data_IF_841230767952
#
_entry.id   IF_841230767952
#
_cell.length_a   1.000
_cell.length_b   1.000
_cell.length_c   1.000
_cell.angle_alpha   90.00
_cell.angle_beta   90.00
_cell.angle_gamma   90.00
#
_symmetry.space_group_name_H-M   'P 1'
#
loop_
_entity.id
_entity.type
_entity.pdbx_description
1 polymer ?
#
# COMPACT_ATOMS: atom_id res chain seq x y z
N UNK A 1 -24.51 -13.14 73.56
CA UNK A 1 -23.74 -14.02 73.00
C UNK A 1 -24.43 -14.32 71.43
N UNK A 2 -25.17 -13.55 70.92
CA UNK A 2 -25.85 -13.94 69.47
C UNK A 2 -25.45 -12.41 68.73
N UNK A 3 -24.89 -11.22 69.03
CA UNK A 3 -24.82 -10.18 67.95
C UNK A 3 -23.28 -10.41 67.10
N UNK A 4 -22.43 -11.11 67.85
CA UNK A 4 -21.02 -10.82 67.25
C UNK A 4 -20.54 -11.73 66.48
N UNK A 5 -21.56 -13.00 65.78
CA UNK A 5 -21.32 -13.86 64.57
C UNK A 5 -21.74 -13.00 63.32
N UNK A 6 -23.02 -12.02 63.25
CA UNK A 6 -24.07 -11.71 62.89
C UNK A 6 -22.78 -10.61 61.51
N UNK A 7 -21.99 -10.13 62.80
CA UNK A 7 -21.44 -8.63 62.28
C UNK A 7 -19.79 -9.25 61.22
N UNK A 8 -19.31 -10.49 61.66
CA UNK A 8 -18.35 -11.23 61.20
C UNK A 8 -18.51 -11.62 59.85
N UNK A 9 -19.71 -12.38 59.59
CA UNK A 9 -20.07 -12.90 58.30
C UNK A 9 -20.55 -11.63 56.90
N UNK A 10 -21.13 -10.22 57.76
CA UNK A 10 -21.22 -9.22 57.02
C UNK A 10 -20.16 -8.51 56.34
N UNK A 11 -19.05 -8.41 57.05
CA UNK A 11 -17.40 -7.94 56.57
C UNK A 11 -16.79 -8.99 55.53
N UNK A 12 -17.18 -10.47 55.81
CA UNK A 12 -16.88 -11.18 54.76
C UNK A 12 -16.92 -11.09 53.17
N UNK A 13 -18.66 -10.79 53.12
CA UNK A 13 -19.44 -10.85 52.06
C UNK A 13 -18.78 -9.54 51.19
N UNK A 14 -18.95 -8.57 52.00
CA UNK A 14 -18.36 -7.33 51.08
C UNK A 14 -16.75 -7.29 50.86
N UNK A 15 -16.14 -7.70 51.08
CA UNK A 15 -15.02 -8.01 51.02
C UNK A 15 -14.60 -9.05 49.52
N UNK A 16 -15.61 -9.94 49.12
CA UNK A 16 -15.56 -11.11 48.40
C UNK A 16 -16.32 -9.91 47.18
N UNK A 17 -17.18 -9.24 47.18
CA UNK A 17 -17.92 -8.35 46.28
C UNK A 17 -16.79 -7.51 45.39
N UNK A 18 -15.88 -6.70 46.30
CA UNK A 18 -15.20 -5.80 45.94
C UNK A 18 -14.15 -6.67 45.38
N UNK A 19 -13.60 -7.49 45.53
CA UNK A 19 -12.28 -8.57 44.59
C UNK A 19 -12.56 -9.01 43.65
N UNK A 20 -14.14 -9.25 43.25
CA UNK A 20 -14.75 -9.78 41.87
C UNK A 20 -14.78 -8.85 40.93
N UNK A 21 -15.18 -7.39 41.18
CA UNK A 21 -15.02 -6.37 40.40
C UNK A 21 -13.58 -6.02 40.12
N UNK A 22 -13.22 -5.68 40.98
CA UNK A 22 -11.35 -5.70 40.72
C UNK A 22 -10.92 -6.21 39.80
N UNK A 23 -11.16 -8.05 39.86
CA UNK A 23 -11.02 -8.72 38.67
C UNK A 23 -11.38 -8.99 37.27
N UNK A 24 -13.44 -8.25 37.35
CA UNK A 24 -13.49 -8.02 35.97
C UNK A 24 -12.82 -7.14 35.07
N UNK A 25 -12.52 -6.15 35.87
CA UNK A 25 -12.12 -4.50 35.46
C UNK A 25 -10.66 -5.12 34.49
N UNK A 26 -9.85 -5.81 35.11
CA UNK A 26 -9.13 -6.08 34.74
C UNK A 26 -8.57 -6.99 33.14
N UNK A 27 -9.87 -7.73 33.16
CA UNK A 27 -10.27 -8.67 32.15
C UNK A 27 -10.75 -7.46 31.03
N UNK A 28 -11.50 -6.89 31.21
CA UNK A 28 -12.25 -5.92 30.48
C UNK A 28 -11.36 -4.71 29.38
N UNK A 29 -10.12 -4.46 30.13
CA UNK A 29 -9.05 -3.57 29.86
C UNK A 29 -8.12 -3.97 29.03
N UNK A 30 -7.71 -5.16 29.11
CA UNK A 30 -6.83 -6.07 28.47
C UNK A 30 -7.46 -6.32 26.63
N UNK A 31 -8.81 -6.82 27.26
CA UNK A 31 -9.67 -6.89 25.86
C UNK A 31 -9.73 -5.58 24.97
N UNK A 32 -10.50 -4.21 25.60
CA UNK A 32 -10.16 -3.07 25.18
C UNK A 32 -8.53 -3.03 24.46
N UNK A 33 -7.51 -2.80 24.99
CA UNK A 33 -6.34 -2.63 24.74
C UNK A 33 -6.17 -3.86 23.31
N UNK A 34 -6.55 -4.85 23.59
CA UNK A 34 -6.16 -5.84 22.17
C UNK A 34 -6.86 -5.52 21.21
N UNK A 35 -8.14 -4.74 21.23
CA UNK A 35 -9.28 -4.59 19.99
C UNK A 35 -8.07 -3.08 19.90
N UNK A 36 -8.21 -2.35 20.66
CA UNK A 36 -7.34 -0.76 19.81
C UNK A 36 -6.46 -1.21 19.26
N UNK A 37 -5.41 -1.58 19.57
CA UNK A 37 -3.97 -2.60 18.97
C UNK A 37 -4.34 -3.16 17.79
N UNK A 38 -5.66 -4.03 17.42
CA UNK A 38 -6.09 -4.54 16.16
C UNK A 38 -6.29 -3.98 15.54
N UNK A 39 -6.93 -2.54 15.98
CA UNK A 39 -7.73 -1.17 14.75
C UNK A 39 -6.07 -1.00 14.32
N UNK A 40 -5.36 -0.60 15.36
CA UNK A 40 -4.19 0.21 14.96
C UNK A 40 -3.12 -0.41 13.59
N UNK A 41 -3.08 -2.13 14.08
CA UNK A 41 -2.69 -3.16 13.20
C UNK A 41 -3.37 -2.96 11.49
N UNK A 42 -4.61 -2.93 11.70
CA UNK A 42 -5.59 -2.96 10.27
C UNK A 42 -5.21 -1.86 9.71
N UNK A 43 -5.30 -0.79 10.48
CA UNK A 43 -5.11 0.79 9.62
C UNK A 43 -3.58 1.11 9.04
N UNK A 44 -2.75 0.48 9.49
CA UNK A 44 -1.40 0.55 9.35
C UNK A 44 -1.16 -0.43 7.93
N UNK A 45 -1.62 -1.48 7.76
CA UNK A 45 -2.11 -2.83 6.71
C UNK A 45 -1.94 -2.19 5.62
N UNK A 46 -3.55 -1.07 5.86
CA UNK A 46 -4.64 -0.36 4.84
C UNK A 46 -3.14 0.79 4.06
N UNK A 47 -3.24 1.54 4.87
CA UNK A 47 -2.28 2.71 4.50
C UNK A 47 -0.99 1.93 3.86
N UNK A 48 -0.36 1.41 3.94
CA UNK A 48 0.54 0.58 3.53
C UNK A 48 0.58 -0.03 1.75
N UNK A 49 -0.45 -0.48 2.26
CA UNK A 49 -1.10 -0.85 0.52
C UNK A 49 -1.65 0.47 -0.02
N UNK A 50 -2.00 1.31 0.08
CA UNK A 50 -2.46 2.52 -0.27
C UNK A 50 -1.04 2.89 -0.89
N UNK A 51 -0.32 3.60 -0.08
CA UNK A 51 1.29 3.70 -0.18
C UNK A 51 1.99 3.10 -1.08
N UNK A 52 1.80 1.61 -1.43
CA UNK A 52 2.38 0.96 -2.47
C UNK A 52 1.75 1.30 -3.41
N UNK A 53 0.80 1.53 -3.82
CA UNK A 53 -0.25 1.58 -4.95
C UNK A 53 -0.21 2.98 -6.10
N UNK A 54 0.03 3.94 -4.51
CA UNK A 54 1.05 5.64 -5.04
C UNK A 54 2.15 5.29 -5.61
N UNK A 55 3.08 4.89 -5.18
CA UNK A 55 4.61 4.78 -5.77
C UNK A 55 4.73 3.77 -6.85
N UNK A 56 3.90 2.96 -6.74
CA UNK A 56 4.05 2.10 -8.15
C UNK A 56 2.96 3.14 -9.60
N UNK A 57 2.62 3.64 -8.96
CA UNK A 57 1.54 4.60 -10.49
C UNK A 57 2.82 5.66 -10.61
N UNK A 58 3.08 6.31 -9.87
CA UNK A 58 4.78 7.23 -9.89
C UNK A 58 5.77 6.51 -10.48
N UNK A 59 6.30 5.54 -10.59
CA UNK A 59 7.09 4.54 -10.89
C UNK A 59 6.67 4.44 -12.47
N UNK A 60 5.43 4.14 -12.98
CA UNK A 60 4.77 3.60 -13.86
C UNK A 60 5.04 4.72 -14.77
N UNK A 61 4.24 5.78 -14.43
CA UNK A 61 4.44 7.42 -15.13
C UNK A 61 5.75 7.72 -15.41
N UNK A 62 7.13 7.69 -14.31
CA UNK A 62 8.27 8.45 -14.52
C UNK A 62 8.80 7.34 -15.80
N UNK A 63 8.05 6.03 -15.65
CA UNK A 63 9.15 5.11 -16.66
C UNK A 63 8.24 5.45 -18.44
N UNK A 64 7.27 5.51 -17.72
CA UNK A 64 6.34 5.70 -19.67
C UNK A 64 7.28 7.55 -19.96
N UNK A 65 7.08 8.21 -19.20
CA UNK A 65 7.97 9.47 -19.56
C UNK A 65 9.10 9.56 -20.12
N UNK A 66 10.37 9.00 -19.55
CA UNK A 66 11.44 8.72 -19.28
C UNK A 66 11.50 7.93 -21.48
N UNK A 67 11.01 6.33 -21.30
CA UNK A 67 10.76 5.98 -22.06
C UNK A 67 10.49 6.58 -23.12
N UNK A 68 9.34 7.39 -23.70
CA UNK A 68 8.71 8.01 -24.49
C UNK A 68 9.72 8.97 -24.56
N UNK A 69 10.68 9.84 -23.52
CA UNK A 69 11.45 10.83 -24.10
C UNK A 69 12.73 10.27 -25.27
N UNK A 70 13.23 9.07 -24.42
CA UNK A 70 14.03 8.57 -25.52
C UNK A 70 13.94 7.34 -26.57
N UNK A 71 12.53 7.19 -26.81
CA UNK A 71 12.15 7.26 -27.80
C UNK A 71 12.19 7.75 -28.99
N UNK A 72 11.52 9.39 -28.86
CA UNK A 72 11.38 10.34 -29.18
C UNK A 72 12.81 10.88 -30.31
N UNK A 73 13.46 10.69 -29.39
CA UNK A 73 14.97 11.21 -29.68
C UNK A 73 15.54 9.99 -31.22
N UNK A 74 15.07 8.98 -31.11
CA UNK A 74 14.89 7.86 -31.94
C UNK A 74 14.13 7.96 -33.29
N UNK A 75 13.13 8.71 -33.34
CA UNK A 75 11.98 8.40 -33.77
C UNK A 75 12.51 9.36 -35.28
N UNK A 76 13.19 9.79 -36.01
CA UNK A 76 13.80 9.72 -36.72
C UNK A 76 14.69 8.58 -38.09
N UNK A 77 14.94 7.78 -36.73
CA UNK A 77 15.36 6.51 -37.39
C UNK A 77 14.96 4.99 -37.43
N UNK A 78 13.15 5.46 -37.22
CA UNK A 78 11.94 4.52 -37.40
C UNK A 78 12.08 4.30 -36.13
N UNK A 79 10.70 3.48 -36.46
CA UNK A 79 9.86 2.78 -35.51
C UNK A 79 10.35 1.84 -34.31
N UNK A 80 11.25 1.04 -34.79
CA UNK A 80 12.04 -0.14 -34.42
C UNK A 80 13.07 0.24 -33.46
N UNK A 81 13.87 1.29 -33.79
CA UNK A 81 14.87 2.34 -33.18
C UNK A 81 14.45 2.70 -31.75
N UNK A 82 13.43 3.64 -31.82
CA UNK A 82 12.42 4.77 -31.56
C UNK A 82 12.21 3.53 -30.12
N UNK A 83 10.91 2.46 -30.66
CA UNK A 83 10.48 1.85 -29.72
C UNK A 83 11.65 0.80 -28.50
N UNK A 84 13.13 0.66 -29.43
CA UNK A 84 14.26 -0.49 -28.50
C UNK A 84 14.84 0.57 -27.82
N UNK A 85 14.82 1.75 -27.96
CA UNK A 85 15.52 3.17 -27.07
C UNK A 85 14.69 2.98 -25.68
N UNK A 86 13.37 2.91 -26.24
CA UNK A 86 12.05 3.80 -25.16
C UNK A 86 12.25 2.42 -24.04
N UNK A 87 12.63 0.97 -24.54
CA UNK A 87 11.99 -0.42 -24.06
C UNK A 87 13.57 -0.36 -22.87
N UNK A 88 14.57 -0.06 -23.23
CA UNK A 88 16.03 -0.13 -22.64
C UNK A 88 15.26 0.93 -21.17
N UNK A 89 14.95 2.23 -21.29
CA UNK A 89 15.10 3.31 -20.36
C UNK A 89 13.64 2.96 -19.55
N UNK A 90 12.40 2.28 -19.97
CA UNK A 90 11.39 1.63 -19.33
C UNK A 90 11.90 0.94 -18.28
N UNK A 91 12.85 -0.60 -18.98
CA UNK A 91 13.19 -1.44 -18.20
C UNK A 91 14.21 -0.98 -17.33
N UNK A 92 15.10 -0.47 -17.32
CA UNK A 92 16.13 0.46 -16.59
C UNK A 92 15.17 1.32 -15.26
N UNK A 93 13.55 1.44 -15.45
CA UNK A 93 13.04 2.05 -14.40
C UNK A 93 12.47 1.71 -13.72
N UNK A 94 12.55 -0.30 -13.73
CA UNK A 94 12.08 -1.02 -13.20
C UNK A 94 10.16 -1.41 -13.80
N UNK A 95 9.76 -1.01 -15.29
CA UNK A 95 9.01 -0.87 -15.81
C UNK A 95 8.78 -1.87 -17.01
N UNK A 96 7.91 -2.50 -17.50
CA UNK A 96 7.42 -2.96 -18.62
C UNK A 96 7.14 -2.27 -19.42
N UNK A 97 7.69 -2.34 -21.19
CA UNK A 97 6.58 -2.02 -22.39
C UNK A 97 5.39 -2.95 -22.59
N UNK A 98 3.88 -2.30 -22.27
CA UNK A 98 2.97 -3.35 -23.18
C UNK A 98 2.60 -2.77 -24.53
N UNK A 99 3.03 -1.39 -24.74
CA UNK A 99 2.46 -1.13 -26.62
C UNK A 99 3.50 0.24 -26.65
N UNK A 100 4.19 0.15 -27.94
CA UNK A 100 4.94 1.46 -28.53
C UNK A 100 4.71 1.73 -29.81
N UNK A 101 4.30 2.69 -30.24
CA UNK A 101 3.89 2.88 -31.61
C UNK A 101 4.73 4.22 -31.89
N UNK A 102 4.83 4.61 -33.26
CA UNK A 102 5.92 6.23 -33.32
C UNK A 102 4.68 6.45 -34.52
N UNK A 103 4.21 7.73 -34.70
CA UNK A 103 3.82 8.27 -35.63
C UNK A 103 4.16 9.72 -36.17
N UNK A 104 4.87 9.54 -37.26
CA UNK A 104 5.88 10.57 -37.89
C UNK A 104 6.66 10.53 -36.80
N UNK A 105 7.03 11.78 -36.08
CA UNK A 105 8.04 12.32 -34.87
C UNK A 105 7.20 12.10 -33.98
N UNK A 106 6.30 11.67 -33.44
CA UNK A 106 5.51 11.42 -32.31
C UNK A 106 5.75 9.97 -32.07
N UNK A 107 5.87 9.51 -30.46
CA UNK A 107 6.04 8.20 -29.85
C UNK A 107 4.95 8.30 -28.64
N UNK A 108 4.23 7.17 -28.68
CA UNK A 108 3.55 6.98 -27.97
C UNK A 108 3.94 5.46 -26.83
N UNK A 109 4.50 5.78 -25.99
CA UNK A 109 4.42 4.44 -24.80
C UNK A 109 3.75 4.21 -24.10
N UNK A 110 3.22 2.66 -23.50
CA UNK A 110 2.24 2.15 -22.92
C UNK A 110 3.04 1.17 -21.86
N UNK A 111 3.02 1.52 -20.05
CA UNK A 111 3.82 0.39 -19.84
C UNK A 111 3.34 0.00 -18.49
N UNK A 112 3.96 -0.98 -17.86
CA UNK A 112 3.44 -1.81 -16.70
C UNK A 112 4.11 -1.91 -15.82
N UNK A 113 4.14 -1.62 -14.05
CA UNK A 113 4.83 -2.05 -13.38
C UNK A 113 3.90 -2.93 -12.30
N UNK A 114 4.86 -3.76 -12.43
CA UNK A 114 4.21 -4.70 -10.82
C UNK A 114 4.59 -4.60 -9.75
N UNK A 115 3.16 -4.36 -8.89
CA UNK A 115 3.40 -3.98 -7.80
C UNK A 115 2.57 -4.97 -6.39
N UNK A 116 3.35 -5.37 -5.80
CA UNK A 116 3.29 -6.26 -4.37
C UNK A 116 2.79 -5.77 -2.85
N UNK A 117 1.35 -4.91 -2.68
CA UNK A 117 0.94 -4.21 -1.90
C UNK A 117 0.69 -4.73 -0.43
N UNK A 118 1.00 -6.25 -0.46
CA UNK A 118 0.88 -7.21 0.67
C UNK A 118 1.42 -8.43 -0.01
N UNK A 119 1.79 -9.26 0.90
CA UNK A 119 2.46 -10.82 0.53
C UNK A 119 1.08 -11.46 -0.21
N UNK A 120 1.59 -11.99 -1.00
CA UNK A 120 0.59 -13.22 -1.95
C UNK A 120 -0.22 -12.52 -3.02
N UNK A 121 -0.40 -10.76 -2.91
CA UNK A 121 -0.99 -10.03 -3.77
C UNK A 121 -0.25 -9.20 -4.77
N UNK A 122 -0.63 -9.84 -6.09
CA UNK A 122 0.30 -8.76 -7.25
C UNK A 122 -0.70 -7.93 -8.09
N UNK A 123 -0.73 -6.86 -8.27
CA UNK A 123 -1.35 -5.71 -8.71
C UNK A 123 -0.30 -4.81 -9.94
N UNK A 124 -1.05 -4.76 -10.82
CA UNK A 124 -0.09 -3.71 -12.43
C UNK A 124 -0.96 -2.40 -11.70
N UNK A 125 0.07 -1.60 -12.22
CA UNK A 125 0.03 -0.16 -12.40
C UNK A 125 0.00 0.15 -13.62
N UNK A 126 -0.29 0.86 -14.97
CA UNK A 126 -0.22 0.89 -16.16
C UNK A 126 -0.12 2.44 -15.87
N UNK A 127 0.79 3.16 -16.95
CA UNK A 127 0.82 4.34 -17.49
C UNK A 127 1.18 4.66 -18.68
N UNK A 128 1.06 5.61 -19.88
CA UNK A 128 1.07 6.01 -21.13
C UNK A 128 1.64 7.89 -21.28
N UNK A 129 2.72 7.32 -22.07
CA UNK A 129 3.30 8.91 -22.06
C UNK A 129 3.36 9.33 -23.91
N UNK A 130 3.51 10.30 -24.20
CA UNK A 130 3.53 10.57 -25.68
C UNK A 130 4.83 11.69 -25.33
N UNK A 131 5.55 12.17 -26.41
CA UNK A 131 6.49 12.55 -27.03
C UNK A 131 6.65 12.82 -28.10
N UNK A 132 6.81 14.03 -28.63
CA UNK A 132 7.39 14.40 -30.03
C UNK A 132 7.50 15.65 -30.22
N UNK A 133 7.96 16.32 -31.11
CA UNK A 133 8.04 17.77 -31.19
C UNK A 133 6.91 19.05 -30.73
N UNK A 134 7.52 19.93 -29.97
CA UNK A 134 6.35 20.34 -29.75
C UNK A 134 6.10 21.80 -30.67
N UNK A 135 4.82 21.32 -31.16
CA UNK A 135 4.54 22.60 -32.36
C UNK A 135 4.37 24.08 -32.07
#
# INVERSE_FOLDING_TARGET
MTGERASARASGMRGRRARAGLAGDRGAASLLLLAIGLVFVAGGVAGAAVGAARVGRHQARSAADFGALAGAQHAIEGEAAACAQAARLVAANGARITSCAVDGLEIVVRVDVTVTPLPAMVRHATAAARAGPAG
#
